data_IF_270968699646
#
_entry.id   IF_270968699646
#
_cell.length_a   1.000
_cell.length_b   1.000
_cell.length_c   1.000
_cell.angle_alpha   90.00
_cell.angle_beta   90.00
_cell.angle_gamma   90.00
#
_symmetry.space_group_name_H-M   'P 1'
#
loop_
_entity.id
_entity.type
_entity.pdbx_description
1 polymer ?
#
# COMPACT_ATOMS: atom_id res chain seq x y z
N UNK A 1 41.03 15.94 -31.94
CA UNK A 1 42.86 15.89 -31.54
C UNK A 1 42.63 15.68 -30.17
N UNK A 2 43.35 14.15 -29.68
CA UNK A 2 44.00 13.63 -28.64
C UNK A 2 44.03 14.98 -27.58
N UNK A 3 44.03 15.01 -26.23
CA UNK A 3 44.57 16.48 -25.21
C UNK A 3 45.72 16.03 -25.03
N UNK A 4 46.55 17.44 -24.90
CA UNK A 4 47.56 17.26 -23.86
C UNK A 4 48.30 16.29 -23.68
N UNK A 5 47.44 15.56 -22.76
CA UNK A 5 47.90 14.52 -21.13
C UNK A 5 47.91 13.65 -22.20
N UNK A 6 46.91 13.27 -22.86
CA UNK A 6 47.43 12.10 -23.33
C UNK A 6 48.48 11.60 -24.27
N UNK A 7 48.78 12.59 -25.50
CA UNK A 7 50.48 12.66 -26.13
C UNK A 7 51.27 12.46 -25.12
N UNK A 8 51.09 13.24 -24.05
CA UNK A 8 52.76 12.89 -22.59
C UNK A 8 52.69 11.56 -22.15
N UNK A 9 51.74 11.07 -22.20
CA UNK A 9 51.41 10.14 -21.50
C UNK A 9 51.71 8.68 -22.41
N UNK A 10 51.51 8.56 -24.00
CA UNK A 10 52.12 7.71 -24.57
C UNK A 10 53.52 8.17 -25.12
N UNK A 11 53.66 8.98 -24.64
CA UNK A 11 55.53 9.04 -25.11
C UNK A 11 56.04 8.77 -23.66
N UNK A 12 55.41 8.83 -22.66
CA UNK A 12 56.36 8.42 -20.83
C UNK A 12 56.08 6.92 -21.23
N UNK A 13 54.69 6.18 -21.49
CA UNK A 13 54.53 4.95 -21.60
C UNK A 13 55.99 4.30 -22.69
N UNK A 14 56.41 4.93 -23.62
CA UNK A 14 56.70 4.10 -24.67
C UNK A 14 58.25 4.12 -23.89
N UNK A 15 58.96 5.43 -22.95
CA UNK A 15 60.20 5.36 -22.78
C UNK A 15 60.42 4.76 -21.74
N UNK A 16 58.96 4.22 -20.91
CA UNK A 16 59.07 2.53 -19.90
C UNK A 16 59.26 1.70 -20.62
N UNK A 17 58.28 1.20 -21.58
CA UNK A 17 58.65 -0.06 -22.33
C UNK A 17 59.97 -0.12 -22.90
N UNK A 18 60.62 0.58 -23.71
CA UNK A 18 61.83 0.72 -24.10
C UNK A 18 63.21 0.65 -23.18
N UNK A 19 62.69 0.64 -21.83
CA UNK A 19 63.61 0.29 -20.41
C UNK A 19 63.57 -0.68 -20.01
N UNK A 20 62.20 -1.78 -20.48
CA UNK A 20 63.02 -3.20 -19.93
C UNK A 20 63.18 -3.97 -20.47
N UNK A 21 63.76 -5.19 -20.18
CA UNK A 21 64.18 -6.22 -21.24
C UNK A 21 62.82 -6.77 -21.62
N UNK A 22 62.96 -7.90 -21.75
CA UNK A 22 61.88 -9.39 -22.61
C UNK A 22 60.72 -9.63 -21.36
N UNK A 23 61.35 -10.43 -20.14
CA UNK A 23 60.62 -11.18 -19.18
C UNK A 23 60.28 -10.02 -18.29
N UNK A 24 60.94 -8.53 -17.95
CA UNK A 24 60.49 -7.83 -17.06
C UNK A 24 59.11 -6.55 -17.78
N UNK A 25 59.20 -7.11 -19.44
CA UNK A 25 57.85 -6.28 -20.13
C UNK A 25 56.67 -7.62 -19.89
N UNK A 26 57.28 -8.65 -19.60
CA UNK A 26 55.87 -9.44 -19.94
C UNK A 26 55.14 -9.20 -18.57
N UNK A 27 56.00 -8.93 -17.27
CA UNK A 27 55.88 -8.94 -15.83
C UNK A 27 54.90 -7.63 -15.75
N UNK A 28 55.41 -6.57 -16.31
CA UNK A 28 54.65 -5.07 -16.71
C UNK A 28 53.55 -5.08 -17.45
N UNK A 29 53.56 -6.35 -18.49
CA UNK A 29 51.92 -6.20 -19.30
C UNK A 29 51.11 -6.63 -18.47
N UNK A 30 51.62 -7.51 -17.59
CA UNK A 30 50.67 -8.49 -16.69
C UNK A 30 50.19 -7.42 -15.61
N UNK A 31 50.57 -6.79 -15.05
CA UNK A 31 50.32 -5.59 -14.19
C UNK A 31 49.98 -4.14 -14.64
N UNK A 32 50.05 -4.05 -16.04
CA UNK A 32 48.92 -3.03 -16.71
C UNK A 32 47.48 -3.62 -16.39
N UNK A 33 47.62 -4.60 -17.25
CA UNK A 33 45.86 -5.21 -17.38
C UNK A 33 45.36 -5.30 -16.49
N UNK A 34 46.01 -5.72 -15.13
CA UNK A 34 45.47 -5.99 -13.50
C UNK A 34 45.44 -4.41 -13.40
N UNK A 35 45.97 -3.18 -13.20
CA UNK A 35 45.52 -2.19 -13.07
C UNK A 35 44.53 -1.49 -13.72
N UNK A 36 44.19 -1.71 -14.92
CA UNK A 36 43.27 -1.52 -15.69
C UNK A 36 41.95 -1.94 -15.42
N UNK A 37 42.25 -3.38 -15.15
CA UNK A 37 40.57 -4.10 -14.72
C UNK A 37 40.28 -3.49 -13.17
N UNK A 38 41.45 -3.70 -12.57
CA UNK A 38 40.78 -2.91 -11.07
C UNK A 38 40.30 -0.89 -11.40
N UNK A 39 40.98 -0.46 -12.54
CA UNK A 39 40.35 0.96 -12.32
C UNK A 39 38.55 0.67 -13.09
N UNK A 40 39.04 0.14 -13.77
CA UNK A 40 37.49 -0.51 -14.67
C UNK A 40 36.96 -1.23 -13.56
N UNK A 41 37.08 -1.58 -12.70
CA UNK A 41 36.21 -2.01 -11.48
C UNK A 41 35.44 -1.11 -10.71
N UNK A 42 36.67 -0.14 -10.08
CA UNK A 42 36.60 1.17 -9.48
C UNK A 42 35.22 1.61 -10.01
N UNK A 43 35.53 2.38 -10.94
CA UNK A 43 34.56 3.38 -12.05
C UNK A 43 33.27 2.68 -12.61
N UNK A 44 32.95 1.32 -12.64
CA UNK A 44 31.94 0.87 -12.89
C UNK A 44 30.99 0.32 -11.48
N UNK A 45 31.65 0.21 -9.97
CA UNK A 45 31.14 0.27 -9.25
C UNK A 45 30.20 1.88 -8.62
N UNK A 46 31.50 2.72 -8.82
CA UNK A 46 30.78 3.89 -8.53
C UNK A 46 30.26 4.53 -9.66
N UNK A 47 30.13 3.77 -11.23
CA UNK A 47 28.70 4.58 -11.39
C UNK A 47 27.36 3.93 -10.98
N UNK A 48 27.51 2.23 -10.72
CA UNK A 48 26.16 1.52 -10.51
C UNK A 48 25.48 2.45 -9.02
N UNK A 49 26.34 2.57 -8.19
CA UNK A 49 26.19 3.29 -7.29
C UNK A 49 25.76 4.63 -7.07
N UNK A 50 26.16 5.00 -8.00
CA UNK A 50 25.65 7.15 -8.66
C UNK A 50 24.13 6.61 -9.39
N UNK A 51 23.82 5.78 -9.80
CA UNK A 51 22.86 5.45 -10.90
C UNK A 51 21.69 4.83 -9.88
N UNK A 52 22.19 3.81 -8.91
CA UNK A 52 21.23 3.14 -7.71
C UNK A 52 20.48 4.66 -6.62
N UNK A 53 22.19 5.38 -6.55
CA UNK A 53 21.51 6.65 -5.90
C UNK A 53 20.47 7.77 -6.80
N UNK A 54 20.76 7.54 -7.85
CA UNK A 54 19.59 8.83 -8.88
C UNK A 54 18.30 8.05 -9.13
N UNK A 55 17.84 6.87 -9.00
CA UNK A 55 16.96 6.10 -9.19
C UNK A 55 16.05 6.14 -8.23
N UNK A 56 17.35 5.75 -6.82
CA UNK A 56 16.36 6.12 -5.12
C UNK A 56 15.60 7.35 -5.65
N UNK A 57 16.30 8.44 -5.34
CA UNK A 57 16.08 9.88 -5.75
C UNK A 57 14.68 10.18 -6.62
N UNK A 58 14.64 9.66 -7.89
CA UNK A 58 13.40 9.86 -8.57
C UNK A 58 12.40 9.33 -7.97
N UNK A 59 12.60 7.97 -7.49
CA UNK A 59 11.23 7.47 -7.32
C UNK A 59 10.84 8.11 -6.02
N UNK A 60 12.04 8.48 -4.14
CA UNK A 60 11.17 9.25 -3.58
C UNK A 60 10.60 10.35 -4.30
N UNK A 61 10.55 11.39 -5.62
CA UNK A 61 10.31 12.40 -5.81
C UNK A 61 8.75 12.00 -6.11
N UNK A 62 8.43 11.12 -6.82
CA UNK A 62 7.71 10.53 -7.30
C UNK A 62 6.74 10.41 -6.38
N UNK A 63 7.09 9.42 -5.39
CA UNK A 63 6.02 9.11 -4.07
C UNK A 63 5.54 10.60 -3.55
N UNK A 64 6.66 11.49 -3.17
CA UNK A 64 6.30 12.71 -2.43
C UNK A 64 5.53 13.35 -3.78
N UNK A 65 5.40 13.41 -5.04
CA UNK A 65 3.92 14.31 -5.81
C UNK A 65 2.68 13.36 -5.98
N UNK A 66 2.73 11.74 -6.06
CA UNK A 66 1.84 11.59 -5.52
C UNK A 66 1.11 11.76 -4.59
N UNK A 67 1.72 11.92 -3.10
CA UNK A 67 1.16 12.25 -1.73
C UNK A 67 0.43 13.23 -1.85
N UNK A 68 1.03 14.61 -2.24
CA UNK A 68 0.69 15.66 -2.33
C UNK A 68 -0.86 15.83 -3.64
N UNK A 69 -0.61 14.90 -4.36
CA UNK A 69 -2.58 14.47 -4.64
C UNK A 69 -3.21 14.43 -4.23
N UNK A 70 -2.67 13.26 -3.40
CA UNK A 70 -3.19 12.24 -2.25
C UNK A 70 -3.92 12.85 -1.23
N UNK A 71 -3.66 13.63 -0.79
CA UNK A 71 -3.65 15.17 0.24
C UNK A 71 -4.65 16.06 -0.15
N UNK A 72 -4.56 16.09 -1.25
CA UNK A 72 -5.78 17.37 -2.19
C UNK A 72 -7.18 16.42 -2.15
N UNK A 73 -6.99 15.30 -2.39
CA UNK A 73 -8.48 14.26 -2.25
C UNK A 73 -8.94 14.16 -1.18
N UNK A 74 -7.80 13.60 0.18
CA UNK A 74 -8.26 13.67 1.44
C UNK A 74 -8.94 14.87 1.91
N UNK A 75 -8.34 16.23 1.82
CA UNK A 75 -8.90 17.34 2.12
C UNK A 75 -9.97 18.32 1.78
N UNK A 76 -10.28 17.58 0.63
CA UNK A 76 -11.09 17.73 -0.39
C UNK A 76 -13.17 16.83 0.31
N UNK A 77 -12.61 15.55 0.41
CA UNK A 77 -13.24 14.42 1.43
C UNK A 77 -13.37 14.96 2.84
N UNK A 78 -12.78 15.59 3.48
CA UNK A 78 -13.14 16.20 4.62
C UNK A 78 -14.14 17.03 4.40
N UNK A 79 -14.53 17.92 3.69
CA UNK A 79 -14.92 19.05 3.58
C UNK A 79 -16.55 18.67 3.07
N UNK A 80 -16.79 17.00 2.59
CA UNK A 80 -17.50 16.58 1.99
C UNK A 80 -19.01 15.83 3.03
N UNK A 81 -17.67 14.90 4.15
CA UNK A 81 -17.75 14.12 4.79
C UNK A 81 -17.98 14.30 6.24
N UNK A 82 -18.58 13.89 7.21
CA UNK A 82 -18.78 13.99 8.48
C UNK A 82 -17.48 13.55 8.90
N UNK A 83 -16.62 13.70 10.28
CA UNK A 83 -15.74 13.36 10.98
C UNK A 83 -15.61 11.56 11.12
N UNK A 84 -16.63 10.96 11.47
CA UNK A 84 -16.96 9.88 11.38
C UNK A 84 -16.77 9.21 10.33
N UNK A 85 -16.68 9.57 9.18
CA UNK A 85 -16.85 9.33 7.82
C UNK A 85 -18.09 8.25 7.07
N UNK A 86 -19.02 8.49 8.28
CA UNK A 86 -20.32 7.41 7.61
C UNK A 86 -21.50 8.27 6.90
N UNK A 87 -21.51 7.67 5.59
CA UNK A 87 -22.41 7.68 4.85
C UNK A 87 -24.15 7.73 5.47
N UNK A 88 -24.79 8.14 5.10
CA UNK A 88 -26.46 8.52 5.48
C UNK A 88 -26.69 7.03 5.26
N UNK A 89 -26.60 6.28 4.58
CA UNK A 89 -27.49 4.63 4.63
C UNK A 89 -26.22 3.79 4.81
N UNK A 90 -25.33 4.00 5.48
CA UNK A 90 -24.40 2.72 6.12
C UNK A 90 -25.22 2.51 7.57
N UNK A 91 -24.67 1.06 7.72
CA UNK A 91 -24.53 0.59 8.74
C UNK A 91 -23.50 -0.26 9.84
N UNK A 92 -23.17 0.35 10.43
CA UNK A 92 -21.56 0.39 11.09
C UNK A 92 -22.12 -0.78 12.16
N UNK A 93 -21.60 -1.73 12.41
CA UNK A 93 -22.16 -3.03 13.21
C UNK A 93 -20.55 -3.18 14.16
N UNK A 94 -20.34 -2.75 15.54
CA UNK A 94 -19.10 -3.20 16.26
C UNK A 94 -19.67 -4.63 16.50
N UNK A 95 -18.39 -5.74 15.58
CA UNK A 95 -18.43 -7.11 16.28
C UNK A 95 -18.41 -7.63 17.49
N UNK A 96 -19.42 -7.92 18.11
CA UNK A 96 -19.68 -8.14 19.37
C UNK A 96 -18.89 -9.74 19.99
N UNK A 97 -18.57 -10.38 19.33
CA UNK A 97 -17.90 -11.76 19.41
C UNK A 97 -16.56 -11.62 19.00
N UNK A 98 -16.01 -10.88 18.38
CA UNK A 98 -14.44 -9.88 18.30
C UNK A 98 -14.16 -10.07 20.02
N UNK A 99 -12.60 -10.74 20.02
CA UNK A 99 -11.90 -10.31 21.34
C UNK A 99 -11.05 -8.85 21.68
N UNK A 100 -11.03 -8.25 19.85
CA UNK A 100 -10.56 -6.93 19.76
C UNK A 100 -11.22 -6.14 20.11
N UNK A 101 -12.79 -6.07 19.69
CA UNK A 101 -13.71 -5.40 20.31
C UNK A 101 -14.83 -5.77 21.60
N UNK A 102 -14.23 -6.31 22.23
CA UNK A 102 -14.36 -6.53 23.76
C UNK A 102 -14.99 -5.21 24.75
N UNK A 103 -15.91 -5.26 24.94
CA UNK A 103 -16.02 -3.99 25.73
C UNK A 103 -16.61 -2.26 24.86
N UNK A 104 -16.31 -2.46 23.70
CA UNK A 104 -16.75 -1.46 22.68
C UNK A 104 -18.30 -0.83 22.48
N UNK A 105 -18.63 -0.29 22.90
CA UNK A 105 -19.90 0.63 22.77
C UNK A 105 -20.55 1.55 21.67
N UNK A 106 -21.91 1.97 21.49
CA UNK A 106 -21.67 3.24 20.10
C UNK A 106 -20.93 4.76 21.55
N UNK A 107 -21.07 5.00 22.56
CA UNK A 107 -21.12 5.17 23.35
C UNK A 107 -19.78 5.74 23.76
N UNK A 108 -18.92 4.82 24.20
CA UNK A 108 -17.53 4.76 24.10
C UNK A 108 -16.63 4.68 22.96
N UNK A 109 -17.29 3.94 21.62
CA UNK A 109 -16.68 4.24 19.97
C UNK A 109 -16.83 5.33 19.40
N UNK A 110 -15.52 5.76 19.00
CA UNK A 110 -15.49 6.71 17.85
C UNK A 110 -15.08 6.19 16.79
N UNK A 111 -15.68 5.91 15.22
CA UNK A 111 -14.95 6.08 14.09
C UNK A 111 -14.32 7.07 13.12
N UNK A 112 -12.88 6.80 13.25
CA UNK A 112 -12.12 7.42 12.58
C UNK A 112 -11.77 7.18 11.29
N UNK A 113 -11.84 7.34 10.59
CA UNK A 113 -11.12 7.11 8.45
C UNK A 113 -9.68 7.42 8.73
N UNK A 114 -8.84 6.17 8.87
CA UNK A 114 -6.88 6.38 8.82
C UNK A 114 -6.77 6.90 7.11
N UNK A 115 -7.83 6.72 6.06
CA UNK A 115 -6.96 7.16 5.14
C UNK A 115 -7.37 8.85 5.10
N UNK A 116 -9.00 9.57 5.52
CA UNK A 116 -8.69 10.58 5.80
C UNK A 116 -8.26 11.18 7.00
N UNK A 117 -7.63 10.91 8.33
CA UNK A 117 -7.05 11.54 9.20
C UNK A 117 -5.74 10.43 9.63
N UNK A 118 -4.56 10.98 9.51
CA UNK A 118 -3.53 10.79 10.52
C UNK A 118 -3.35 11.31 11.58
N UNK A 119 -2.50 10.68 12.47
CA UNK A 119 -2.50 11.33 13.44
C UNK A 119 -1.89 12.65 13.92
N UNK A 120 -1.64 13.23 13.06
CA UNK A 120 -1.13 15.03 12.80
C UNK A 120 -2.71 15.63 12.90
N UNK A 121 -3.38 15.04 11.80
CA UNK A 121 -4.85 15.60 11.66
C UNK A 121 -5.60 15.46 12.70
N UNK A 122 -5.76 14.20 13.68
CA UNK A 122 -6.24 14.26 14.94
C UNK A 122 -5.71 15.13 15.87
N UNK A 123 -4.25 15.21 16.05
CA UNK A 123 -4.06 16.38 17.22
C UNK A 123 -4.27 17.69 17.00
N UNK A 124 -4.30 18.26 15.59
CA UNK A 124 -4.79 19.10 15.00
C UNK A 124 -6.54 19.76 15.30
N UNK A 125 -7.07 18.47 15.36
CA UNK A 125 -8.50 18.44 15.77
C UNK A 125 -8.78 18.61 17.24
N UNK A 126 -7.78 17.87 17.95
CA UNK A 126 -7.97 17.67 19.76
C UNK A 126 -7.65 19.58 20.18
N UNK A 127 -6.81 20.13 19.82
CA UNK A 127 -5.90 21.42 20.06
C UNK A 127 -6.98 22.38 19.43
N UNK A 128 -7.36 22.63 17.75
CA UNK A 128 -8.85 23.32 17.62
C UNK A 128 -9.81 23.21 18.73
N UNK A 129 -9.94 22.00 19.14
CA UNK A 129 -11.39 22.08 20.51
C UNK A 129 -12.18 21.70 19.42
N UNK A 130 -12.23 20.91 18.26
CA UNK A 130 -13.45 20.39 17.11
C UNK A 130 -13.50 18.75 17.71
N UNK A 131 -12.80 18.47 18.36
CA UNK A 131 -12.63 17.00 19.02
C UNK A 131 -12.30 16.74 20.24
N UNK A 132 -13.07 15.82 21.07
CA UNK A 132 -12.35 15.76 21.78
C UNK A 132 -12.08 13.40 22.07
N UNK A 133 -10.63 13.58 22.66
CA UNK A 133 -10.70 12.05 22.69
C UNK A 133 -10.94 11.40 23.74
N UNK A 134 -11.80 12.08 24.64
CA UNK A 134 -12.32 11.26 25.58
C UNK A 134 -13.94 11.67 25.61
N UNK A 135 -14.64 10.66 26.50
CA UNK A 135 -16.15 10.51 26.92
C UNK A 135 -16.34 10.68 28.19
N UNK A 136 -17.35 11.98 28.92
CA UNK A 136 -17.89 11.21 30.31
C UNK A 136 -18.16 10.26 30.70
N UNK A 137 -17.74 9.64 31.20
CA UNK A 137 -18.04 8.46 32.21
C UNK A 137 -19.06 8.43 32.99
N UNK A 138 -19.40 9.85 33.52
CA UNK A 138 -20.52 10.05 34.65
C UNK A 138 -21.01 11.89 33.98
N UNK A 139 -22.46 11.63 33.07
CA UNK A 139 -22.66 13.14 33.00
C UNK A 139 -22.55 14.56 33.75
N UNK A 140 -21.81 15.54 33.23
CA UNK A 140 -21.37 16.83 33.71
C UNK A 140 -20.54 16.59 34.75
N UNK A 141 -19.61 15.52 34.69
CA UNK A 141 -18.35 15.41 35.92
C UNK A 141 -17.49 15.67 34.87
N UNK A 142 -16.10 15.98 36.21
CA UNK A 142 -14.60 15.37 35.36
C UNK A 142 -14.12 14.03 35.35
N UNK A 143 -14.97 13.08 35.54
CA UNK A 143 -14.46 11.83 35.11
C UNK A 143 -14.36 11.44 33.87
N UNK A 144 -13.54 11.98 33.17
CA UNK A 144 -13.51 11.10 31.60
C UNK A 144 -12.14 10.39 31.49
N UNK A 145 -12.76 9.45 30.07
CA UNK A 145 -12.26 8.45 30.08
C UNK A 145 -11.55 8.23 28.25
N UNK A 146 -10.62 7.81 27.96
CA UNK A 146 -10.27 7.91 26.51
C UNK A 146 -11.39 7.05 25.53
N UNK A 147 -12.10 7.48 24.44
CA UNK A 147 -12.67 7.01 23.30
C UNK A 147 -11.91 5.68 22.99
N UNK A 148 -12.34 5.16 22.44
CA UNK A 148 -12.02 3.42 21.72
C UNK A 148 -11.81 4.20 20.33
N UNK A 149 -11.03 3.81 19.50
CA UNK A 149 -11.14 4.51 17.53
C UNK A 149 -11.37 3.22 17.39
N UNK A 150 -11.94 2.99 15.61
CA UNK A 150 -12.14 2.14 15.13
C UNK A 150 -11.78 2.82 13.54
N UNK A 151 -10.89 2.48 12.48
CA UNK A 151 -10.92 2.79 11.42
C UNK A 151 -11.00 1.89 10.55
N UNK A 152 -11.20 1.77 9.57
CA UNK A 152 -12.16 0.58 8.47
C UNK A 152 -11.95 1.48 7.18
N UNK A 153 -10.01 2.01 7.12
CA UNK A 153 -10.12 2.53 5.76
C UNK A 153 -8.36 2.18 6.22
N UNK A 154 -7.55 2.19 4.66
CA UNK A 154 -5.96 2.03 4.94
C UNK A 154 -5.43 3.15 4.85
N UNK A 155 -4.92 3.67 5.84
CA UNK A 155 -4.00 4.90 5.90
C UNK A 155 -3.24 5.18 4.57
N UNK A 156 -2.67 6.55 4.16
CA UNK A 156 -1.97 6.67 2.86
C UNK A 156 -0.22 5.72 3.38
N UNK A 157 0.20 5.70 4.69
CA UNK A 157 1.30 5.45 4.92
C UNK A 157 1.60 3.37 4.71
N UNK A 158 0.35 3.19 4.70
CA UNK A 158 0.02 2.01 4.40
C UNK A 158 -0.48 1.67 3.28
N UNK A 159 -0.81 2.09 2.35
CA UNK A 159 -0.67 1.83 1.23
C UNK A 159 0.67 2.32 0.40
N UNK A 160 1.46 3.22 0.65
CA UNK A 160 3.07 3.12 0.38
C UNK A 160 3.46 2.19 0.61
N UNK A 161 3.63 1.71 1.60
CA UNK A 161 4.17 0.23 1.66
C UNK A 161 3.97 -0.49 0.96
N UNK A 162 2.57 -0.51 0.81
CA UNK A 162 2.08 -1.96 0.10
C UNK A 162 2.50 -1.61 -1.05
N UNK A 163 2.51 -0.59 -2.18
CA UNK A 163 2.73 -0.53 -3.53
C UNK A 163 4.08 -0.66 -3.79
N UNK A 164 4.63 0.39 -3.07
CA UNK A 164 6.30 0.75 -2.88
C UNK A 164 7.36 -0.32 -2.59
N UNK A 165 6.43 -0.29 -1.19
CA UNK A 165 7.56 -1.42 -0.88
C UNK A 165 7.55 -2.82 -0.73
N UNK A 166 6.21 -3.62 -0.33
CA UNK A 166 5.67 -5.06 -0.49
C UNK A 166 5.73 -5.49 -1.68
N UNK A 167 5.08 -4.60 -2.61
CA UNK A 167 4.97 -5.16 -4.11
C UNK A 167 5.62 -4.15 -5.31
N UNK A 168 6.54 -3.49 -4.71
CA UNK A 168 7.15 -2.72 -5.70
C UNK A 168 8.16 -3.41 -6.77
N UNK A 169 8.14 -4.99 -7.11
CA UNK A 169 8.72 -5.58 -7.76
C UNK A 169 7.40 -6.32 -9.12
N UNK A 170 7.06 -6.79 -7.95
CA UNK A 170 5.64 -6.98 -8.36
C UNK A 170 5.07 -6.66 -9.36
N UNK A 171 4.90 -4.86 -9.36
CA UNK A 171 3.62 -4.18 -9.88
C UNK A 171 4.32 -4.05 -11.38
N UNK A 172 5.03 -4.00 -11.79
CA UNK A 172 5.60 -4.19 -13.00
C UNK A 172 5.07 -4.91 -14.17
N UNK A 173 4.40 -6.30 -13.68
CA UNK A 173 3.90 -7.42 -14.43
C UNK A 173 2.34 -7.66 -13.89
N UNK A 174 1.57 -6.77 -13.37
CA UNK A 174 0.48 -6.46 -12.39
C UNK A 174 -0.66 -5.61 -13.64
N UNK A 175 -1.65 -5.99 -13.99
CA UNK A 175 -2.13 -5.68 -15.37
C UNK A 175 -3.54 -4.80 -14.67
N UNK A 176 -4.56 -5.61 -13.39
CA UNK A 176 -5.62 -5.83 -12.89
C UNK A 176 -5.34 -5.47 -11.62
N UNK A 177 -5.90 -4.51 -10.77
CA UNK A 177 -6.53 -4.64 -9.55
C UNK A 177 -7.70 -4.61 -9.28
N UNK A 178 -8.60 -5.26 -7.88
CA UNK A 178 -9.86 -5.10 -7.79
C UNK A 178 -9.93 -4.99 -5.97
N UNK A 179 -10.04 -3.92 -5.81
CA UNK A 179 -10.92 -3.44 -4.35
C UNK A 179 -12.21 -3.97 -4.04
N UNK A 180 -12.37 -4.61 -3.12
CA UNK A 180 -13.70 -4.97 -2.42
C UNK A 180 -14.28 -4.52 -1.73
N UNK A 181 -15.05 -3.49 -1.30
CA UNK A 181 -15.64 -2.49 -0.80
C UNK A 181 -15.10 -1.47 -0.75
N UNK A 182 -14.71 -0.92 -1.84
CA UNK A 182 -13.97 0.72 -2.07
C UNK A 182 -14.06 1.52 -1.00
N UNK A 183 -15.15 1.65 -0.07
CA UNK A 183 -16.00 3.02 0.38
C UNK A 183 -15.32 4.39 -0.18
N UNK A 184 -14.75 4.79 0.84
CA UNK A 184 -13.52 6.20 0.05
C UNK A 184 -13.01 6.11 -0.95
N UNK A 185 -12.41 5.35 -1.66
CA UNK A 185 -11.67 4.84 -2.52
C UNK A 185 -10.14 5.39 -2.66
N UNK A 186 -10.12 5.08 -1.44
CA UNK A 186 -8.33 5.09 -0.72
C UNK A 186 -7.56 4.10 -1.53
N UNK A 187 -7.48 2.74 -2.04
CA UNK A 187 -7.23 2.10 -2.20
C UNK A 187 -7.19 2.36 -3.96
N UNK A 188 -7.84 2.65 -4.44
CA UNK A 188 -7.68 2.70 -5.88
C UNK A 188 -7.51 4.39 -6.30
N UNK A 189 -7.25 5.44 -5.52
CA UNK A 189 -6.30 6.51 -5.76
C UNK A 189 -5.20 6.08 -5.55
N UNK A 190 -4.45 5.41 -4.26
CA UNK A 190 -3.16 5.15 -3.97
C UNK A 190 -2.75 4.35 -5.59
N UNK A 191 -3.26 3.31 -5.77
CA UNK A 191 -2.98 2.65 -6.88
C UNK A 191 -3.03 3.06 -8.39
N UNK A 192 -3.96 4.57 -8.15
CA UNK A 192 -3.67 5.33 -9.36
C UNK A 192 -2.56 5.88 -9.58
N UNK A 193 -1.97 6.49 -8.17
CA UNK A 193 -1.08 7.45 -8.26
C UNK A 193 0.58 6.61 -7.94
N UNK A 194 0.14 5.26 -7.18
CA UNK A 194 1.64 4.65 -6.86
C UNK A 194 2.00 3.67 -7.91
N UNK A 195 1.43 3.46 -9.20
CA UNK A 195 1.70 2.26 -10.30
C UNK A 195 0.97 2.76 -11.01
N UNK A 196 1.71 1.78 -11.91
CA UNK A 196 1.54 1.72 -13.85
C UNK A 196 0.37 1.14 -13.86
N UNK A 197 -0.55 0.36 -12.91
CA UNK A 197 -1.65 -0.88 -12.82
C UNK A 197 -2.56 -0.50 -14.56
N UNK A 198 -2.73 -0.74 -15.28
CA UNK A 198 -4.05 -0.63 -16.30
C UNK A 198 -5.25 -0.51 -15.92
N UNK A 199 -5.39 -1.39 -14.93
CA UNK A 199 -6.95 -1.53 -14.63
C UNK A 199 -7.03 -1.56 -13.46
N UNK A 200 -7.54 -0.75 -12.57
CA UNK A 200 -7.80 -0.36 -11.23
C UNK A 200 -10.01 -0.20 -10.77
N UNK A 201 -10.06 -1.77 -10.46
CA UNK A 201 -11.62 -1.58 -10.24
C UNK A 201 -11.71 -1.11 -8.63
N UNK A 202 -12.33 -0.66 -8.61
CA UNK A 202 -13.27 -0.84 -7.13
C UNK A 202 -14.63 -1.24 -7.01
N UNK A 203 -14.96 -2.21 -6.37
CA UNK A 203 -16.65 -2.51 -5.92
C UNK A 203 -17.35 -2.22 -4.61
N UNK A 204 -18.24 -0.91 -5.03
CA UNK A 204 -18.69 -0.69 -3.74
C UNK A 204 -19.91 -1.31 -3.74
N UNK A 205 -21.04 -1.28 -2.87
CA UNK A 205 -22.34 -1.41 -2.77
C UNK A 205 -23.13 -0.66 -1.97
N UNK A 206 -22.82 0.71 -1.00
CA UNK A 206 -23.28 1.37 -0.68
C UNK A 206 -23.16 2.59 -2.32
N UNK A 207 -24.14 3.26 -2.84
CA UNK A 207 -24.49 4.20 -3.54
C UNK A 207 -23.82 6.34 -3.29
N UNK A 208 -23.65 5.99 -1.70
CA UNK A 208 -23.43 7.40 -1.77
C UNK A 208 -21.99 7.30 -1.91
N UNK A 209 -21.00 5.97 -1.19
CA UNK A 209 -19.53 6.04 -1.79
C UNK A 209 -19.02 6.15 -3.04
N UNK A 210 -19.86 5.02 -3.64
CA UNK A 210 -19.21 4.79 -5.24
C UNK A 210 -19.60 6.03 -5.92
N UNK A 211 -20.47 6.72 -5.96
CA UNK A 211 -20.84 8.03 -6.40
C UNK A 211 -19.50 9.23 -6.08
N UNK A 212 -19.68 9.27 -5.08
CA UNK A 212 -18.38 9.92 -3.71
C UNK A 212 -17.35 9.59 -5.00
N UNK A 213 -17.03 8.43 -5.01
CA UNK A 213 -15.28 8.05 -5.65
C UNK A 213 -15.26 8.57 -6.79
N UNK A 214 -17.11 8.34 -7.82
CA UNK A 214 -16.86 9.03 -9.05
C UNK A 214 -16.78 10.53 -9.15
N UNK A 215 -17.43 11.01 -8.40
CA UNK A 215 -16.97 12.30 -8.10
C UNK A 215 -15.60 12.93 -8.26
N UNK A 216 -14.68 12.16 -7.26
CA UNK A 216 -13.07 12.36 -7.12
C UNK A 216 -12.27 12.11 -8.19
N UNK A 217 -12.79 10.57 -8.98
CA UNK A 217 -12.16 10.40 -10.24
C UNK A 217 -12.50 11.48 -11.54
N UNK A 218 -13.45 11.89 -11.22
CA UNK A 218 -14.05 13.21 -12.35
C UNK A 218 -13.25 15.00 -11.80
N UNK A 219 -13.68 14.98 -10.50
CA UNK A 219 -12.88 16.11 -10.20
C UNK A 219 -11.37 16.21 -9.99
N UNK A 220 -10.57 15.36 -10.46
CA UNK A 220 -9.20 14.94 -10.48
C UNK A 220 -9.07 14.51 -11.73
N UNK A 221 -9.81 14.47 -12.45
CA UNK A 221 -9.36 14.57 -13.76
C UNK A 221 -8.71 13.03 -14.41
N UNK A 222 -9.33 12.43 -13.41
CA UNK A 222 -8.17 10.61 -13.47
C UNK A 222 -8.87 9.62 -14.84
N UNK A 223 -8.06 8.56 -15.80
CA UNK A 223 -8.23 8.34 -16.09
C UNK A 223 -8.96 7.24 -16.32
N UNK A 224 -10.36 7.29 -16.89
CA UNK A 224 -11.16 6.30 -16.73
C UNK A 224 -11.38 5.01 -17.42
N UNK A 225 -10.71 5.27 -18.23
CA UNK A 225 -10.19 3.73 -18.98
C UNK A 225 -9.61 2.77 -17.90
N UNK A 226 -8.68 3.42 -16.96
CA UNK A 226 -7.49 2.70 -15.94
C UNK A 226 -8.26 2.61 -14.83
N UNK A 227 -9.32 3.74 -13.92
CA UNK A 227 -9.60 3.33 -12.45
C UNK A 227 -11.28 3.57 -12.85
N UNK A 228 -11.80 2.76 -12.24
CA UNK A 228 -13.39 2.67 -12.02
C UNK A 228 -14.01 2.08 -10.94
N UNK A 229 -14.97 2.70 -10.52
CA UNK A 229 -16.00 1.83 -9.35
C UNK A 229 -17.30 1.67 -9.95
N UNK A 230 -17.35 0.21 -9.37
CA UNK A 230 -18.93 -0.05 -9.47
C UNK A 230 -19.78 -0.39 -8.61
N UNK A 231 -21.17 0.46 -8.37
CA UNK A 231 -22.25 0.35 -7.55
C UNK A 231 -22.70 -0.60 -7.76
N UNK A 232 -22.16 -1.90 -6.99
CA UNK A 232 -23.01 -3.07 -7.39
C UNK A 232 -22.44 -4.47 -5.84
N UNK A 233 -23.36 -4.72 -6.24
CA UNK A 233 -22.67 -6.27 -5.13
C UNK A 233 -21.95 -7.20 -5.41
N UNK A 234 -20.67 -7.32 -4.79
CA UNK A 234 -19.67 -8.42 -5.38
C UNK A 234 -20.34 -9.53 -5.40
N UNK A 235 -21.33 -10.31 -5.24
CA UNK A 235 -21.98 -11.03 -5.97
C UNK A 235 -22.18 -11.21 -7.67
N UNK A 236 -22.11 -10.35 -8.04
CA UNK A 236 -22.33 -10.15 -9.09
C UNK A 236 -21.09 -9.98 -10.00
N UNK A 237 -19.89 -10.18 -9.94
CA UNK A 237 -18.43 -9.05 -10.67
C UNK A 237 -18.01 -10.59 -10.27
N UNK A 238 -17.91 -11.70 -10.60
CA UNK A 238 -17.25 -12.82 -10.81
C UNK A 238 -16.49 -12.42 -12.14
N UNK A 239 -16.62 -12.21 -12.92
CA UNK A 239 -15.04 -11.66 -13.82
C UNK A 239 -14.11 -10.85 -13.54
N UNK A 240 -14.41 -10.02 -12.74
CA UNK A 240 -13.75 -8.67 -12.26
C UNK A 240 -12.65 -10.00 -11.26
N UNK A 241 -13.25 -10.33 -10.43
CA UNK A 241 -12.33 -11.47 -9.71
C UNK A 241 -11.86 -12.49 -10.37
N UNK A 242 -12.13 -12.99 -11.18
CA UNK A 242 -11.41 -13.83 -11.99
C UNK A 242 -10.15 -13.26 -12.84
N UNK A 243 -10.10 -12.54 -13.42
CA UNK A 243 -9.09 -11.70 -13.92
C UNK A 243 -8.08 -10.89 -13.20
N UNK A 244 -8.52 -10.78 -12.13
CA UNK A 244 -7.52 -10.08 -11.01
C UNK A 244 -5.75 -10.21 -11.00
N UNK A 245 -5.62 -9.69 -11.24
CA UNK A 245 -3.53 -9.31 -10.35
C UNK A 245 -3.64 -9.70 -9.10
N UNK A 246 -4.31 -8.53 -8.41
CA UNK A 246 -4.25 -8.43 -6.53
C UNK A 246 -5.75 -7.92 -6.61
N UNK A 247 -6.08 -8.76 -5.25
CA UNK A 247 -7.31 -8.15 -5.25
C UNK A 247 -7.41 -7.68 -3.55
N UNK A 248 -7.42 -6.35 -3.78
CA UNK A 248 -7.72 -5.97 -1.93
C UNK A 248 -8.39 -5.90 -1.28
N UNK A 249 -8.70 -6.88 0.00
CA UNK A 249 -10.03 -6.73 1.22
C UNK A 249 -9.77 -6.23 1.76
N UNK A 250 -10.07 -5.29 2.44
CA UNK A 250 -9.90 -4.20 3.46
C UNK A 250 -10.66 -4.18 4.94
N UNK A 251 -11.12 -4.71 5.20
CA UNK A 251 -12.30 -5.12 6.33
C UNK A 251 -13.88 -4.66 6.04
N UNK A 252 -13.95 -5.68 5.37
CA UNK A 252 -14.60 -5.46 3.92
C UNK A 252 -16.41 -6.24 4.81
N UNK A 253 -16.53 -6.71 5.27
CA UNK A 253 -17.72 -7.90 5.83
C UNK A 253 -18.09 -7.79 7.58
N UNK A 254 -16.88 -7.41 8.21
CA UNK A 254 -16.81 -8.07 9.81
C UNK A 254 -18.47 -6.60 10.52
N UNK A 255 -17.94 -5.91 9.85
CA UNK A 255 -18.59 -4.30 10.11
C UNK A 255 -19.76 -4.15 9.42
N UNK A 256 -19.48 -3.96 8.15
CA UNK A 256 -21.15 -3.84 7.52
C UNK A 256 -21.76 -4.94 7.22
N UNK A 257 -21.90 -6.12 7.88
CA UNK A 257 -22.99 -7.35 7.45
C UNK A 257 -22.98 -7.98 8.97
N UNK A 258 -23.96 -7.56 9.63
CA UNK A 258 -24.51 -8.61 10.99
C UNK A 258 -25.27 -10.02 10.74
N UNK A 259 -25.39 -10.52 9.51
CA UNK A 259 -25.28 -12.08 9.83
C UNK A 259 -24.41 -12.59 9.14
N UNK A 260 -24.19 -13.26 10.06
CA UNK A 260 -22.73 -14.37 9.79
C UNK A 260 -22.73 -15.56 8.68
N UNK A 261 -23.98 -15.93 8.73
CA UNK A 261 -24.36 -16.78 7.03
C UNK A 261 -23.92 -16.06 5.93
N UNK A 262 -24.69 -14.78 5.69
CA UNK A 262 -24.66 -13.54 4.69
C UNK A 262 -22.92 -13.34 4.74
N UNK A 263 -22.44 -13.32 5.77
CA UNK A 263 -20.49 -13.39 5.42
C UNK A 263 -20.32 -14.45 4.80
N UNK A 264 -20.61 -15.41 5.51
CA UNK A 264 -19.73 -16.91 4.95
C UNK A 264 -20.52 -17.06 3.35
N UNK A 265 -21.50 -16.60 2.88
CA UNK A 265 -21.84 -16.75 1.39
C UNK A 265 -20.83 -15.93 0.57
N UNK A 266 -20.71 -14.51 1.28
CA UNK A 266 -19.73 -13.94 0.30
C UNK A 266 -17.88 -14.54 0.76
N UNK A 267 -17.83 -14.84 1.66
CA UNK A 267 -16.59 -15.77 1.24
C UNK A 267 -16.37 -16.70 0.50
N UNK A 268 -17.88 -17.93 0.74
CA UNK A 268 -17.74 -18.77 -0.25
C UNK A 268 -17.80 -18.38 -1.95
N UNK A 269 -17.86 -17.46 -1.70
CA UNK A 269 -18.03 -16.49 -3.30
C UNK A 269 -16.80 -16.05 -4.05
N UNK A 270 -16.20 -15.36 -2.93
CA UNK A 270 -14.80 -14.83 -3.24
C UNK A 270 -13.86 -16.09 -3.28
N UNK A 271 -14.39 -16.82 -2.53
CA UNK A 271 -12.84 -18.53 -2.55
C UNK A 271 -13.25 -18.92 -4.18
N UNK A 272 -14.16 -18.98 -4.07
CA UNK A 272 -14.47 -20.03 -5.81
C UNK A 272 -14.29 -19.12 -6.84
N UNK A 273 -14.11 -17.12 -6.86
CA UNK A 273 -13.80 -16.60 -8.02
C UNK A 273 -12.38 -16.15 -8.16
N UNK A 274 -11.70 -15.96 -7.22
CA UNK A 274 -10.14 -15.55 -7.14
C UNK A 274 -9.71 -16.93 -7.16
N UNK A 275 -9.66 -17.17 -8.25
CA UNK A 275 -8.75 -18.62 -8.87
C UNK A 275 -7.94 -18.60 -9.60
N UNK A 276 -7.58 -17.45 -10.58
CA UNK A 276 -6.23 -17.47 -11.35
C UNK A 276 -4.90 -17.63 -10.28
N UNK A 277 -4.41 -18.64 -10.88
CA UNK A 277 -3.11 -19.18 -10.27
C UNK A 277 -2.05 -17.80 -10.04
N UNK A 278 -1.40 -17.32 -9.44
CA UNK A 278 -0.33 -15.96 -8.72
C UNK A 278 -0.97 -15.03 -8.46
N UNK A 279 -2.24 -15.07 -8.05
CA UNK A 279 -3.23 -13.63 -8.22
C UNK A 279 -2.68 -13.38 -6.51
N UNK A 280 -2.43 -12.09 -6.41
CA UNK A 280 -2.00 -11.76 -5.09
C UNK A 280 -3.59 -11.08 -3.92
N UNK A 281 -3.52 -12.15 -2.89
CA UNK A 281 -4.79 -11.06 -2.11
C UNK A 281 -4.03 -10.60 -0.65
N UNK A 282 -4.53 -9.40 -0.99
CA UNK A 282 -3.99 -8.20 0.34
C UNK A 282 -5.60 -8.42 1.33
N UNK A 283 -5.44 -8.61 2.60
CA UNK A 283 -6.17 -8.70 3.63
C UNK A 283 -5.84 -7.83 5.17
N UNK A 284 -6.59 -7.22 5.37
CA UNK A 284 -6.76 -6.22 6.46
C UNK A 284 -8.12 -6.59 7.34
N UNK A 285 -7.96 -7.19 8.43
CA UNK A 285 -7.11 -8.26 8.92
C UNK A 285 -6.76 -9.63 8.48
N UNK A 286 -6.37 -10.34 8.78
CA UNK A 286 -5.99 -11.44 8.20
C UNK A 286 -7.00 -12.35 7.78
N UNK A 287 -7.16 -13.58 6.86
CA UNK A 287 -8.22 -14.36 6.12
C UNK A 287 -8.77 -15.23 7.42
N UNK A 288 -7.25 -15.71 7.84
CA UNK A 288 -7.99 -16.82 9.02
C UNK A 288 -9.05 -16.50 10.09
N UNK A 289 -8.64 -15.47 10.60
CA UNK A 289 -9.40 -14.54 11.84
C UNK A 289 -10.96 -14.18 10.97
N UNK A 290 -10.84 -13.61 9.98
CA UNK A 290 -12.14 -13.27 9.49
C UNK A 290 -12.96 -14.70 9.08
N UNK A 291 -12.39 -15.52 8.41
CA UNK A 291 -12.71 -16.38 8.21
C UNK A 291 -13.84 -17.70 9.48
N UNK A 292 -12.61 -17.52 10.70
CA UNK A 292 -12.82 -18.26 11.94
C UNK A 292 -14.05 -17.78 12.38
N UNK A 293 -14.03 -16.14 12.84
CA UNK A 293 -14.87 -15.53 13.22
C UNK A 293 -16.73 -16.12 12.11
N UNK A 294 -16.62 -16.15 10.86
CA UNK A 294 -17.55 -16.84 10.40
C UNK A 294 -18.02 -17.88 10.35
N UNK A 295 -17.47 -19.23 11.08
CA UNK A 295 -16.87 -20.70 11.41
C UNK A 295 -17.32 -21.12 9.91
N UNK A 296 -16.33 -20.25 8.80
CA UNK A 296 -16.30 -20.77 7.50
C UNK A 296 -15.39 -21.96 7.04
N UNK A 297 -16.00 -23.13 6.39
CA UNK A 297 -15.52 -24.19 5.86
C UNK A 297 -14.04 -24.10 5.29
N UNK A 298 -13.73 -23.08 4.60
CA UNK A 298 -13.00 -22.16 3.92
C UNK A 298 -11.77 -22.81 4.15
N UNK A 299 -10.57 -23.06 4.22
CA UNK A 299 -9.35 -23.65 4.52
C UNK A 299 -8.32 -23.03 3.55
N UNK A 300 -7.68 -21.83 4.35
CA UNK A 300 -6.53 -20.88 3.69
C UNK A 300 -5.62 -21.57 2.94
N UNK A 301 -4.37 -22.21 3.81
CA UNK A 301 -3.61 -23.16 3.84
C UNK A 301 -3.73 -24.21 2.42
N UNK A 302 -5.30 -24.84 1.85
CA UNK A 302 -5.73 -25.09 0.82
C UNK A 302 -5.34 -24.30 -0.52
N UNK A 303 -6.07 -23.38 -0.03
CA UNK A 303 -6.29 -22.30 -1.19
C UNK A 303 -5.35 -21.12 -1.71
N UNK A 304 -4.25 -20.78 -0.80
CA UNK A 304 -3.73 -20.06 -1.01
C UNK A 304 -2.13 -20.03 -0.31
N UNK A 305 -0.93 -19.24 -0.44
CA UNK A 305 0.08 -19.76 0.24
C UNK A 305 0.26 -17.85 0.68
N UNK A 306 0.42 -18.10 2.18
CA UNK A 306 1.11 -16.76 2.68
C UNK A 306 2.36 -16.54 2.40
N UNK A 307 3.02 -15.31 2.35
CA UNK A 307 3.80 -14.08 1.82
C UNK A 307 3.93 -13.05 2.46
N UNK A 308 5.84 -12.79 2.46
CA UNK A 308 5.90 -11.38 3.28
C UNK A 308 5.22 -10.69 5.02
N UNK A 309 5.92 -12.40 5.62
CA UNK A 309 5.78 -12.73 7.07
C UNK A 309 6.86 -12.02 8.02
N UNK A 310 7.78 -11.69 7.45
CA UNK A 310 8.84 -11.06 7.66
C UNK A 310 9.42 -9.74 7.37
N UNK A 311 9.45 -8.71 8.32
CA UNK A 311 9.33 -7.48 7.04
C UNK A 311 10.37 -6.06 8.23
N UNK A 312 11.04 -5.63 7.45
CA UNK A 312 11.74 -4.47 7.54
C UNK A 312 10.89 -3.21 7.85
N UNK A 313 10.78 -3.27 9.10
CA UNK A 313 9.90 -1.94 9.11
C UNK A 313 10.50 -0.65 10.07
N UNK A 314 12.05 -0.73 9.92
CA UNK A 314 12.54 -0.04 11.27
C UNK A 314 13.00 1.26 10.21
N UNK A 315 12.00 2.01 9.29
CA UNK A 315 11.94 3.50 9.12
C UNK A 315 10.72 3.50 9.35
N UNK A 316 9.96 2.96 9.71
CA UNK A 316 8.11 3.18 10.13
C UNK A 316 8.41 3.62 11.79
N UNK A 317 7.36 4.60 12.48
CA UNK A 317 7.34 4.54 13.58
C UNK A 317 6.42 3.13 13.76
N UNK A 318 6.30 3.16 15.52
CA UNK A 318 5.83 2.27 16.00
C UNK A 318 3.98 2.00 15.79
N UNK A 319 3.81 3.09 15.56
CA UNK A 319 2.06 3.31 15.21
C UNK A 319 1.68 2.72 13.99
N UNK A 320 2.93 3.25 12.92
CA UNK A 320 2.49 3.06 11.53
C UNK A 320 3.34 1.47 11.51
N UNK A 321 4.50 0.92 11.60
CA UNK A 321 4.63 -0.33 11.82
C UNK A 321 3.89 -1.33 12.40
N UNK A 322 3.09 -0.58 13.46
CA UNK A 322 1.72 -2.05 13.85
C UNK A 322 0.67 -2.33 13.16
N UNK A 323 0.61 -0.50 12.54
CA UNK A 323 -0.81 -0.67 10.93
C UNK A 323 -0.56 -1.62 10.15
N UNK A 324 0.92 -1.47 9.29
CA UNK A 324 1.30 -2.36 8.39
C UNK A 324 1.80 -3.68 8.70
N UNK A 325 1.80 -3.84 10.24
CA UNK A 325 1.78 -5.78 10.28
C UNK A 325 0.36 -6.32 10.20
N UNK A 326 -0.69 -5.39 10.25
CA UNK A 326 -1.93 -5.87 10.41
C UNK A 326 -2.41 -5.90 8.74
N UNK A 327 -1.60 -6.01 7.61
CA UNK A 327 -2.08 -6.56 6.78
C UNK A 327 -0.91 -7.37 6.40
N UNK A 328 -2.08 -8.35 5.62
CA UNK A 328 -1.50 -10.18 5.07
C UNK A 328 -1.51 -10.21 3.67
N UNK A 329 -0.69 -11.13 3.30
CA UNK A 329 -0.34 -11.22 1.87
C UNK A 329 -0.71 -12.46 1.94
N UNK A 330 -1.35 -12.59 0.85
CA UNK A 330 -1.21 -14.44 0.40
C UNK A 330 -1.20 -14.63 -1.07
N UNK A 331 -0.81 -15.68 -2.16
CA UNK A 331 -1.16 -16.01 -3.44
C UNK A 331 -1.75 -17.47 -3.60
N UNK A 332 -2.58 -16.76 -4.67
CA UNK A 332 -3.37 -17.85 -5.30
C UNK A 332 -2.57 -19.20 -5.63
N UNK A 333 -3.00 -20.43 -5.02
CA UNK A 333 -1.80 -21.95 -5.71
C UNK A 333 -1.89 -21.88 -6.90
#
# INVERSE_FOLDING_TARGET
>A
MPSSNIKKAKNDLGKIIASLNDEELHEFIHYLKEAVSQQEKIDCHCSEDLDEEYEREQEEDRIAEANEQLNKIVLDLRKKLPLNAEAPDETITIPKNSKEFEGYTKENTVNVDSFLYDEKALDELEESGKFSFNYCADCLSKNVKPLNFISHSASIVKLNYLFNVALKDEIKDIHNLVDVGSRLGAVLYTAYYYTPIEKIIGIELNPTFSRLTKNVIEDYSMNEERISVFCDNILNRATELQNANIVVLNNVFQFFIKKKASQRNLWKFLHDNITKKGTIIVTMPSLEEQLAEVNSPIRVDQWLDSFHLERDLSMYDENDAEDIMNMFFYRVK
#
